data_IF_411144403673
#
_entry.id   IF_411144403673
#
_cell.length_a   1.000
_cell.length_b   1.000
_cell.length_c   1.000
_cell.angle_alpha   90.00
_cell.angle_beta   90.00
_cell.angle_gamma   90.00
#
_symmetry.space_group_name_H-M   'P 1'
#
loop_
_entity.id
_entity.type
_entity.pdbx_description
1 polymer ?
#
# COMPACT_ATOMS: atom_id res chain seq x y z
N UNK A 1 -14.86 -43.13 -6.69
CA UNK A 1 -14.94 -42.14 -7.18
C UNK A 1 -15.87 -40.51 -6.38
N UNK A 2 -17.01 -41.40 -5.69
CA UNK A 2 -17.37 -40.15 -4.89
C UNK A 2 -16.64 -39.48 -3.46
N UNK A 3 -15.60 -39.68 -3.42
CA UNK A 3 -14.69 -39.75 -2.06
C UNK A 3 -13.39 -38.52 -3.03
N UNK A 4 -13.58 -38.69 -4.47
CA UNK A 4 -12.53 -37.86 -4.67
C UNK A 4 -13.29 -36.66 -5.40
N UNK A 5 -14.12 -36.65 -5.61
CA UNK A 5 -15.36 -35.09 -5.75
C UNK A 5 -15.39 -34.56 -4.51
N UNK A 6 -15.85 -35.13 -3.04
CA UNK A 6 -15.70 -34.48 -2.26
C UNK A 6 -14.31 -33.45 -1.71
N UNK A 7 -13.24 -33.89 -2.05
CA UNK A 7 -11.64 -33.55 -1.64
C UNK A 7 -11.47 -32.40 -2.70
N UNK A 8 -12.28 -32.32 -3.79
CA UNK A 8 -12.53 -31.44 -4.90
C UNK A 8 -13.47 -30.19 -4.28
N UNK A 9 -14.37 -30.54 -4.05
CA UNK A 9 -15.09 -29.34 -3.37
C UNK A 9 -14.93 -29.01 -2.23
N UNK A 10 -14.01 -29.33 -1.42
CA UNK A 10 -13.33 -28.57 -0.23
C UNK A 10 -12.08 -28.00 -0.70
N UNK A 11 -11.39 -27.82 -1.90
CA UNK A 11 -10.26 -26.96 -2.20
C UNK A 11 -11.02 -26.09 -2.94
N UNK A 12 -12.15 -25.77 -3.24
CA UNK A 12 -12.79 -24.84 -4.36
C UNK A 12 -13.45 -23.31 -3.24
N UNK A 13 -13.71 -24.21 -2.05
CA UNK A 13 -14.07 -23.01 -0.88
C UNK A 13 -13.12 -22.33 -0.30
N UNK A 14 -11.72 -22.83 -0.07
CA UNK A 14 -10.81 -22.30 0.80
C UNK A 14 -9.86 -20.71 -0.32
N UNK A 15 -10.20 -20.59 -1.76
CA UNK A 15 -10.05 -19.36 -2.42
C UNK A 15 -10.99 -18.20 -2.05
N UNK A 16 -11.90 -18.03 -1.10
CA UNK A 16 -12.53 -16.50 -1.02
C UNK A 16 -11.98 -16.11 0.07
N UNK A 17 -10.66 -15.91 0.75
CA UNK A 17 -10.07 -14.91 0.80
C UNK A 17 -10.51 -13.51 0.37
N UNK A 18 -11.81 -12.74 0.66
CA UNK A 18 -12.08 -11.73 0.20
C UNK A 18 -11.15 -10.79 0.26
N UNK A 19 -10.10 -10.47 -1.13
CA UNK A 19 -9.84 -9.32 -1.54
C UNK A 19 -10.12 -7.81 -0.76
N UNK A 20 -9.28 -6.87 -0.21
CA UNK A 20 -10.07 -6.01 0.53
C UNK A 20 -9.64 -4.79 -0.56
N UNK A 21 -10.52 -4.03 -1.21
CA UNK A 21 -10.53 -3.42 -1.56
C UNK A 21 -10.41 -1.82 -1.24
N UNK A 22 -9.77 -1.06 -1.65
CA UNK A 22 -9.57 0.51 -1.41
C UNK A 22 -9.64 1.65 -2.65
N UNK A 23 -10.09 2.70 -2.14
CA UNK A 23 -9.84 3.92 -2.95
C UNK A 23 -8.86 4.50 -2.73
N UNK A 24 -7.56 4.71 -3.82
CA UNK A 24 -6.50 5.31 -3.33
C UNK A 24 -6.63 6.69 -3.81
N UNK A 25 -5.57 7.44 -3.08
CA UNK A 25 -5.34 8.87 -3.10
C UNK A 25 -4.77 9.53 -4.17
N UNK A 26 -4.69 10.26 -4.66
CA UNK A 26 -3.99 11.39 -5.76
C UNK A 26 -3.02 12.51 -5.01
N UNK A 27 -1.85 11.88 -5.65
CA UNK A 27 -0.32 13.10 -5.08
C UNK A 27 -0.35 13.66 -6.57
N UNK A 28 -0.14 14.98 -6.52
CA UNK A 28 0.53 15.71 -7.71
C UNK A 28 -0.57 15.55 -9.25
N UNK A 29 -1.27 14.83 -8.93
CA UNK A 29 -2.41 14.68 -9.72
C UNK A 29 -2.24 13.13 -10.33
N UNK A 30 -0.87 12.39 -9.68
CA UNK A 30 -0.54 10.57 -9.82
C UNK A 30 -1.37 9.81 -8.97
N UNK A 31 -1.97 9.15 -9.61
CA UNK A 31 -2.36 8.02 -8.35
C UNK A 31 -1.08 7.38 -7.60
N UNK A 32 -1.37 6.96 -5.98
CA UNK A 32 -0.17 6.90 -5.27
C UNK A 32 -0.71 5.05 -4.58
N UNK A 33 -0.69 4.37 -4.99
CA UNK A 33 -0.42 2.93 -4.69
C UNK A 33 0.16 2.74 -3.32
N UNK A 34 0.24 2.79 -2.11
CA UNK A 34 1.10 2.41 -0.98
C UNK A 34 0.57 0.90 -0.46
N UNK A 35 1.39 -0.32 -0.18
CA UNK A 35 0.84 -1.24 0.38
C UNK A 35 -0.38 -1.52 -0.38
N UNK A 36 -0.53 -1.21 -1.70
CA UNK A 36 -2.19 -2.00 -2.65
C UNK A 36 -1.72 -1.90 -4.01
N UNK A 37 -2.18 -2.63 -4.94
CA UNK A 37 -2.17 -3.09 -6.04
C UNK A 37 -3.32 -2.56 -6.77
N UNK A 38 -2.93 -1.83 -7.91
CA UNK A 38 -4.09 -1.66 -9.00
C UNK A 38 -4.98 -2.62 -9.47
N UNK A 39 -6.36 -2.13 -9.58
CA UNK A 39 -7.15 -3.70 -9.90
C UNK A 39 -6.73 -2.83 -11.71
N UNK A 40 -6.74 -2.03 -12.07
CA UNK A 40 -6.30 -2.36 -13.21
C UNK A 40 -4.99 -2.83 -13.66
N UNK A 41 -5.24 -2.90 -15.40
CA UNK A 41 -4.24 -3.55 -15.79
C UNK A 41 -2.99 -2.22 -16.10
N UNK A 42 -1.82 -2.63 -15.77
CA UNK A 42 -0.55 -1.72 -15.93
C UNK A 42 0.64 -2.19 -16.33
N UNK A 43 1.63 -1.36 -16.90
CA UNK A 43 3.10 -1.92 -17.34
C UNK A 43 3.59 -1.21 -16.38
N UNK A 44 4.99 -1.67 -15.87
CA UNK A 44 5.91 -1.06 -15.24
C UNK A 44 6.65 -0.15 -16.10
N UNK A 45 7.20 0.43 -15.65
CA UNK A 45 8.29 1.62 -16.53
C UNK A 45 9.28 1.25 -16.02
N UNK A 46 10.38 0.86 -16.67
CA UNK A 46 11.59 0.41 -16.36
C UNK A 46 12.45 1.82 -16.41
N UNK A 47 12.48 1.81 -14.73
CA UNK A 47 13.30 3.77 -14.87
C UNK A 47 14.78 3.47 -15.38
N UNK A 48 15.14 4.21 -16.41
CA UNK A 48 16.42 4.40 -16.34
C UNK A 48 17.18 4.68 -15.31
N UNK A 49 18.04 3.84 -15.08
CA UNK A 49 19.07 3.27 -13.45
C UNK A 49 18.20 2.55 -13.01
N UNK A 50 19.49 2.08 -12.04
CA UNK A 50 19.30 1.18 -10.62
C UNK A 50 17.91 1.66 -9.75
N UNK A 51 16.91 1.25 -10.01
CA UNK A 51 16.02 1.26 -9.17
C UNK A 51 16.20 1.77 -8.08
N UNK A 52 15.42 3.07 -7.74
CA UNK A 52 15.82 3.41 -6.66
C UNK A 52 15.10 3.01 -4.97
N UNK A 53 16.22 2.57 -4.68
CA UNK A 53 15.89 1.99 -3.25
C UNK A 53 15.28 2.87 -2.53
N UNK A 54 14.11 2.46 -1.96
CA UNK A 54 13.37 3.36 -0.99
C UNK A 54 13.87 3.66 0.31
N UNK A 55 15.12 2.62 0.88
CA UNK A 55 16.07 2.76 1.78
C UNK A 55 17.10 3.90 1.78
N UNK A 56 17.35 3.81 0.42
CA UNK A 56 18.71 5.13 1.02
C UNK A 56 18.16 6.64 0.21
N UNK A 57 16.82 6.85 -0.13
CA UNK A 57 16.27 8.58 -0.33
C UNK A 57 15.26 8.79 0.48
N UNK A 58 15.31 7.58 2.11
CA UNK A 58 14.88 7.85 3.08
C UNK A 58 15.92 7.99 4.23
N UNK A 59 16.88 7.81 4.24
CA UNK A 59 17.79 7.69 5.02
C UNK A 59 19.09 9.00 4.88
N UNK A 60 18.98 9.48 3.78
CA UNK A 60 19.70 11.08 4.16
C UNK A 60 19.69 12.56 3.70
N UNK A 61 18.89 12.28 4.99
CA UNK A 61 18.59 13.95 5.17
C UNK A 61 17.03 14.58 5.41
N UNK A 62 16.50 14.47 6.15
CA UNK A 62 15.77 15.44 6.32
C UNK A 62 14.18 14.71 7.98
N UNK A 63 15.20 15.01 9.31
CA UNK A 63 14.31 14.20 10.29
C UNK A 63 12.79 14.99 10.29
N UNK A 64 11.92 14.44 10.34
CA UNK A 64 10.75 15.06 10.68
C UNK A 64 9.62 15.13 9.06
N UNK A 65 9.50 14.42 8.53
CA UNK A 65 8.42 14.42 7.15
C UNK A 65 7.47 13.47 6.77
N UNK A 66 6.15 13.47 6.56
CA UNK A 66 5.58 13.02 6.55
C UNK A 66 5.53 12.32 5.13
N UNK A 67 4.67 10.59 5.30
CA UNK A 67 4.85 10.30 3.76
C UNK A 67 4.05 10.50 2.81
N UNK A 68 2.97 11.26 2.96
CA UNK A 68 2.54 12.14 1.90
C UNK A 68 3.94 13.21 1.10
N UNK A 69 4.84 14.11 2.10
CA UNK A 69 5.74 14.99 1.52
C UNK A 69 7.23 14.18 1.23
N UNK A 70 7.14 12.44 1.80
CA UNK A 70 8.42 11.56 1.02
C UNK A 70 7.37 11.45 -0.63
N UNK A 71 6.69 11.11 -0.85
CA UNK A 71 6.23 10.57 -2.10
C UNK A 71 6.06 11.75 -2.92
N UNK A 72 5.23 13.04 -2.55
CA UNK A 72 5.61 13.79 -3.10
C UNK A 72 6.57 14.18 -3.80
N UNK A 73 7.83 14.34 -2.92
CA UNK A 73 9.19 14.30 -3.46
C UNK A 73 9.48 13.28 -4.16
N UNK A 74 9.21 11.96 -4.38
CA UNK A 74 9.61 10.83 -5.23
C UNK A 74 8.81 11.16 -6.35
N UNK A 75 7.61 11.69 -6.64
CA UNK A 75 6.63 11.94 -7.90
C UNK A 75 7.84 12.86 -8.37
N UNK A 76 7.87 14.07 -7.85
CA UNK A 76 8.64 15.20 -8.12
C UNK A 76 9.85 14.71 -9.42
N UNK A 77 10.33 14.15 -8.38
CA UNK A 77 11.61 13.67 -8.82
C UNK A 77 11.35 12.63 -10.52
N UNK A 78 10.66 11.80 -9.89
CA UNK A 78 10.75 10.92 -10.95
C UNK A 78 9.80 11.80 -12.27
N UNK A 79 8.74 12.80 -12.09
CA UNK A 79 8.44 13.61 -13.39
C UNK A 79 9.44 14.64 -14.09
N UNK A 80 10.53 15.08 -13.23
CA UNK A 80 11.94 15.80 -13.74
C UNK A 80 12.19 14.83 -14.50
N UNK A 81 12.96 13.54 -14.16
CA UNK A 81 13.79 12.45 -14.98
C UNK A 81 12.86 12.33 -15.93
N UNK A 82 11.53 12.11 -16.23
CA UNK A 82 10.83 10.99 -17.03
C UNK A 82 10.56 12.43 -18.57
N UNK A 83 10.19 13.60 -18.13
CA UNK A 83 10.02 14.78 -18.85
C UNK A 83 11.15 15.08 -19.48
N UNK A 84 12.73 14.79 -19.38
CA UNK A 84 13.41 14.43 -20.04
C UNK A 84 14.01 13.47 -20.93
N UNK A 85 13.46 12.50 -20.69
CA UNK A 85 13.39 11.09 -21.31
C UNK A 85 11.81 11.20 -22.43
N UNK A 86 11.11 12.34 -22.44
CA UNK A 86 9.60 12.29 -23.16
C UNK A 86 8.88 10.98 -22.80
N UNK A 87 8.85 10.11 -21.58
CA UNK A 87 8.55 9.38 -20.68
C UNK A 87 7.32 9.54 -19.89
N UNK A 88 5.32 8.65 -20.23
CA UNK A 88 4.28 9.66 -19.70
C UNK A 88 4.43 8.51 -18.64
N UNK A 89 3.99 8.63 -17.07
CA UNK A 89 3.40 7.88 -16.18
C UNK A 89 1.81 7.72 -15.44
N UNK A 90 1.36 7.31 -15.16
CA UNK A 90 -0.23 7.60 -14.45
C UNK A 90 0.04 7.29 -12.97
N UNK A 91 0.71 6.47 -12.55
CA UNK A 91 0.68 6.05 -11.44
C UNK A 91 2.14 5.79 -10.82
N UNK A 92 2.26 5.78 -9.29
CA UNK A 92 3.49 4.89 -8.84
C UNK A 92 2.80 3.78 -7.89
N UNK A 93 3.46 2.79 -7.74
CA UNK A 93 3.34 1.65 -6.93
C UNK A 93 4.80 1.25 -6.08
N UNK A 94 4.34 1.19 -4.79
CA UNK A 94 4.85 0.47 -3.35
C UNK A 94 4.53 -1.17 -3.20
N UNK A 95 5.21 -1.98 -3.57
CA UNK A 95 4.92 -3.11 -2.94
C UNK A 95 6.18 -3.93 -2.27
N UNK A 96 5.45 -4.79 -1.41
CA UNK A 96 6.50 -5.57 -0.93
C UNK A 96 7.83 -4.67 -0.33
N UNK A 97 8.20 -3.43 -0.26
CA UNK A 97 8.81 -2.71 0.29
C UNK A 97 10.43 -2.78 -0.26
N UNK A 98 10.64 -3.06 -1.44
CA UNK A 98 11.86 -3.41 -2.19
C UNK A 98 12.32 -2.05 -3.19
N UNK A 99 11.12 -1.20 -3.71
CA UNK A 99 10.67 0.11 -4.69
C UNK A 99 9.84 0.74 -4.65
N UNK A 100 9.92 2.08 -5.19
CA UNK A 100 8.25 2.38 -5.55
C UNK A 100 8.97 2.16 -7.24
N UNK A 101 7.52 1.69 -7.97
CA UNK A 101 8.26 1.97 -9.22
C UNK A 101 6.96 2.69 -9.80
N UNK A 102 7.26 3.51 -11.16
CA UNK A 102 6.44 4.08 -12.26
C UNK A 102 5.48 3.16 -12.84
N UNK A 103 4.26 3.22 -12.63
CA UNK A 103 3.40 2.38 -14.17
C UNK A 103 2.99 3.56 -14.92
N UNK A 104 2.26 2.79 -15.90
CA UNK A 104 1.53 2.98 -16.61
C UNK A 104 0.40 2.18 -17.74
N UNK A 105 -1.22 2.71 -16.99
CA UNK A 105 -2.03 1.72 -17.35
C UNK A 105 -2.19 1.36 -18.65
N UNK A 106 -2.31 0.32 -19.04
CA UNK A 106 -2.86 -0.18 -20.32
C UNK A 106 -4.71 -0.47 -20.45
N UNK A 107 -5.18 -0.43 -19.83
CA UNK A 107 -6.34 -0.38 -20.20
C UNK A 107 -7.45 0.56 -19.90
N UNK A 108 -8.81 0.58 -20.32
CA UNK A 108 -9.72 1.86 -20.36
C UNK A 108 -10.26 2.26 -18.77
N UNK A 109 -10.35 2.72 -18.57
CA UNK A 109 -10.49 3.62 -17.07
C UNK A 109 -12.03 3.98 -17.18
N UNK A 110 -12.09 2.72 -16.15
CA UNK A 110 -14.27 2.79 -16.01
C UNK A 110 -14.39 3.28 -14.18
N UNK A 111 -15.47 3.95 -14.30
CA UNK A 111 -16.04 3.88 -13.02
C UNK A 111 -15.62 2.90 -11.77
N UNK A 112 -15.48 1.81 -12.22
CA UNK A 112 -15.37 0.25 -11.34
C UNK A 112 -13.89 0.13 -11.22
N UNK A 113 -12.84 0.71 -11.95
CA UNK A 113 -11.26 0.59 -11.93
C UNK A 113 -10.96 1.90 -11.36
N UNK A 114 -11.31 3.06 -11.34
CA UNK A 114 -10.72 4.23 -11.28
C UNK A 114 -10.55 3.92 -9.85
N UNK A 115 -9.09 4.31 -9.66
CA UNK A 115 -8.28 4.18 -8.02
C UNK A 115 -8.88 3.03 -7.27
N UNK A 116 -8.98 2.27 -7.70
CA UNK A 116 -9.40 0.69 -7.21
C UNK A 116 -7.75 0.01 -7.15
N UNK A 117 -7.37 -0.29 -5.55
CA UNK A 117 -6.85 -1.00 -5.67
C UNK A 117 -7.09 -2.31 -4.34
N UNK A 118 -6.14 -3.55 -4.84
CA UNK A 118 -6.19 -4.48 -3.92
C UNK A 118 -5.38 -4.54 -2.45
N UNK A 119 -5.63 -4.17 -1.41
CA UNK A 119 -4.56 -3.85 -0.09
C UNK A 119 -4.27 -5.14 0.19
N UNK A 120 -2.63 -5.10 0.07
CA UNK A 120 -1.65 -5.93 0.79
C UNK A 120 -2.25 -5.98 2.42
N UNK A 121 -1.75 -7.42 2.92
CA UNK A 121 -1.81 -7.63 4.56
C UNK A 121 -0.62 -7.96 4.80
N UNK A 122 -0.39 -7.77 6.01
CA UNK A 122 0.64 -7.79 6.90
C UNK A 122 0.58 -8.31 8.28
N UNK A 123 1.13 -9.94 7.97
CA UNK A 123 0.60 -10.47 9.41
C UNK A 123 -0.80 -10.85 9.15
N UNK A 124 -1.45 -10.74 8.51
CA UNK A 124 -3.30 -11.00 7.80
C UNK A 124 -3.97 -9.67 7.89
N UNK A 125 -2.92 -8.86 8.55
CA UNK A 125 -3.69 -7.32 8.59
C UNK A 125 -3.54 -6.23 7.49
N UNK A 126 -4.63 -5.79 7.30
CA UNK A 126 -5.04 -5.36 6.18
C UNK A 126 -4.28 -3.61 5.99
N UNK A 127 -3.53 -3.27 5.53
CA UNK A 127 -3.10 -1.13 5.80
C UNK A 127 -3.24 -1.23 4.34
N UNK A 128 -4.31 0.31 5.12
CA UNK A 128 -4.65 1.55 4.57
C UNK A 128 -3.58 2.60 4.22
N UNK A 129 -2.96 2.60 3.45
CA UNK A 129 -1.63 3.83 3.44
C UNK A 129 -1.96 4.38 1.95
N UNK A 130 -2.61 6.07 2.39
CA UNK A 130 -2.94 6.55 1.37
C UNK A 130 -4.18 6.29 0.47
N UNK A 131 -5.56 5.44 1.20
CA UNK A 131 -6.35 4.94 0.76
C UNK A 131 -7.15 4.98 1.86
N UNK A 132 -8.44 4.63 1.45
CA UNK A 132 -9.45 4.71 2.14
C UNK A 132 -10.35 3.30 1.83
N UNK A 133 -11.01 2.16 2.85
CA UNK A 133 -12.13 0.90 2.68
C UNK A 133 -12.89 1.85 2.03
N UNK A 134 -13.30 0.80 0.72
CA UNK A 134 -14.85 1.24 -0.11
C UNK A 134 -15.92 0.68 0.79
N UNK A 135 -15.67 -0.58 1.47
CA UNK A 135 -16.78 -0.39 3.13
C UNK A 135 -16.65 0.17 4.35
N UNK A 136 -17.94 0.05 4.70
CA UNK A 136 -18.23 1.67 5.24
C UNK A 136 -17.13 0.89 6.76
N UNK A 137 -16.98 1.96 7.41
CA UNK A 137 -15.88 1.40 8.96
C UNK A 137 -16.10 2.41 9.79
N UNK A 138 -16.01 1.64 10.99
CA UNK A 138 -16.18 2.85 12.47
C UNK A 138 -14.45 2.90 13.16
N UNK A 139 -14.55 4.18 12.77
CA UNK A 139 -13.23 4.41 14.00
C UNK A 139 -12.91 3.93 15.59
N UNK A 140 -12.74 2.64 15.86
CA UNK A 140 -12.96 2.11 16.86
C UNK A 140 -11.55 3.04 17.86
N UNK A 141 -10.58 3.55 17.54
CA UNK A 141 -9.24 4.18 18.40
C UNK A 141 -8.92 5.04 17.07
N UNK A 142 -8.78 7.00 17.17
CA UNK A 142 -7.88 7.76 16.66
C UNK A 142 -7.31 8.10 17.36
N UNK A 143 -5.82 7.80 16.79
CA UNK A 143 -4.38 8.21 17.24
C UNK A 143 -4.54 9.93 16.90
N UNK A 144 -4.40 10.54 18.29
CA UNK A 144 -4.71 12.48 17.67
C UNK A 144 -3.12 12.47 17.29
N UNK A 145 -2.39 13.39 16.41
CA UNK A 145 -1.36 13.45 15.34
C UNK A 145 -1.38 12.95 14.55
N UNK A 146 -1.11 12.81 13.35
CA UNK A 146 -0.92 12.43 12.16
C UNK A 146 0.48 11.31 12.54
N UNK A 147 0.24 10.24 11.86
CA UNK A 147 1.58 9.05 12.28
C UNK A 147 2.93 10.12 12.01
N UNK A 148 3.49 10.49 12.82
CA UNK A 148 5.19 10.79 12.65
C UNK A 148 5.91 9.53 12.48
N UNK A 149 5.94 9.09 11.55
CA UNK A 149 6.28 7.23 11.41
C UNK A 149 7.95 7.42 12.05
N UNK A 150 8.93 8.77 12.76
CA UNK A 150 9.84 8.61 12.95
C UNK A 150 9.20 8.26 14.39
N UNK A 151 8.25 8.30 15.15
CA UNK A 151 8.09 8.80 16.48
C UNK A 151 6.91 7.87 17.00
N UNK A 152 5.84 7.70 16.52
CA UNK A 152 4.59 7.01 17.08
C UNK A 152 5.06 5.25 17.13
N UNK A 153 5.80 4.73 16.57
CA UNK A 153 5.92 3.44 16.53
C UNK A 153 7.30 2.86 16.64
N UNK A 154 8.19 3.86 16.97
CA UNK A 154 9.61 3.24 18.41
C UNK A 154 10.41 4.12 18.80
N UNK A 155 9.39 5.45 19.65
CA UNK A 155 10.01 6.16 20.11
C UNK A 155 11.43 6.86 20.23
N UNK A 156 11.45 7.04 18.75
CA UNK A 156 12.33 7.82 18.58
C UNK A 156 14.16 7.22 18.64
N UNK A 157 14.42 6.05 18.52
CA UNK A 157 15.32 5.60 18.87
C UNK A 157 16.40 4.42 17.91
N UNK A 158 15.48 4.27 16.79
CA UNK A 158 16.33 3.87 15.26
C UNK A 158 15.75 3.51 14.86
N UNK A 159 16.79 4.23 13.17
CA UNK A 159 16.68 4.42 12.20
C UNK A 159 16.16 3.09 11.35
N UNK A 160 15.05 2.52 11.34
CA UNK A 160 14.18 1.61 10.86
C UNK A 160 13.60 2.12 9.68
N UNK A 161 13.69 0.37 8.98
CA UNK A 161 12.68 0.62 7.93
C UNK A 161 11.24 0.95 8.12
N UNK A 162 10.29 1.66 7.06
CA UNK A 162 8.83 1.97 6.99
C UNK A 162 8.60 0.73 7.50
N UNK A 163 8.85 -0.56 6.48
CA UNK A 163 8.49 -2.34 6.80
C UNK A 163 8.80 -2.23 8.54
N UNK A 164 10.11 -2.61 9.25
CA UNK A 164 9.95 -2.94 10.18
C UNK A 164 9.04 -1.95 11.30
N UNK A 165 9.15 -0.78 10.97
CA UNK A 165 7.83 -0.04 11.76
C UNK A 165 6.19 -0.80 11.46
N UNK A 166 6.13 -0.80 10.46
CA UNK A 166 4.68 -1.38 9.77
C UNK A 166 4.36 -3.11 10.47
N UNK A 167 5.92 -3.77 10.64
CA UNK A 167 5.55 -5.10 11.25
C UNK A 167 5.46 -4.76 12.84
N UNK A 168 6.04 -4.20 13.16
CA UNK A 168 5.98 -3.51 14.54
C UNK A 168 4.71 -3.77 15.20
N UNK A 169 3.90 -2.32 14.43
CA UNK A 169 2.65 -2.54 14.20
C UNK A 169 1.90 -3.22 14.18
N UNK A 170 1.61 -4.11 13.20
CA UNK A 170 0.85 -5.61 12.58
C UNK A 170 1.02 -6.65 14.12
N UNK A 171 2.34 -6.77 14.94
CA UNK A 171 2.24 -7.52 15.66
C UNK A 171 1.99 -6.70 17.29
N UNK A 172 1.76 -5.75 17.09
CA UNK A 172 1.25 -5.58 18.32
C UNK A 172 -0.55 -5.11 17.99
N UNK A 173 -0.89 -4.99 17.05
CA UNK A 173 -2.39 -5.20 16.70
C UNK A 173 -2.52 -6.36 16.82
N UNK A 174 -1.97 -7.56 15.76
CA UNK A 174 -2.71 -8.79 15.94
C UNK A 174 -3.13 -9.61 17.14
N UNK A 175 -2.77 -9.22 18.55
CA UNK A 175 -3.01 -9.62 19.54
C UNK A 175 -5.03 -9.48 19.81
N UNK A 176 -5.01 -7.83 18.85
CA UNK A 176 -6.09 -7.23 19.14
C UNK A 176 -7.08 -7.76 18.22
N UNK A 177 -6.76 -8.02 17.06
CA UNK A 177 -7.30 -8.38 15.67
C UNK A 177 -7.69 -9.87 15.87
N UNK A 178 -6.89 -10.92 16.37
CA UNK A 178 -7.06 -11.96 16.42
C UNK A 178 -8.46 -12.19 17.81
N UNK A 179 -8.75 -11.43 18.80
CA UNK A 179 -9.33 -11.01 19.57
C UNK A 179 -10.93 -10.42 18.86
N UNK A 180 -10.83 -10.07 17.57
CA UNK A 180 -12.12 -9.35 17.10
C UNK A 180 -12.42 -7.77 17.72
N UNK A 181 -11.34 -7.90 18.41
CA UNK A 181 -11.09 -5.79 19.12
C UNK A 181 -10.96 -4.85 18.13
N UNK A 182 -10.40 -5.43 17.57
CA UNK A 182 -10.07 -4.48 15.57
C UNK A 182 -10.58 -5.37 14.04
N UNK A 183 -11.31 -5.01 13.98
CA UNK A 183 -11.59 -5.04 12.24
C UNK A 183 -11.49 -4.52 11.40
N UNK A 184 -10.46 -4.35 10.26
CA UNK A 184 -9.75 -3.80 9.36
C UNK A 184 -10.28 -3.63 8.38
N UNK A 185 -11.76 -3.20 8.64
CA UNK A 185 -12.96 -3.56 7.57
C UNK A 185 -13.53 -4.16 8.02
N UNK A 186 -15.15 -4.23 7.71
CA UNK A 186 -16.33 -5.31 7.90
C UNK A 186 -16.93 -5.08 9.61
N UNK A 187 -17.99 -4.82 9.23
CA UNK A 187 -19.04 -4.80 10.44
C UNK A 187 -20.06 -6.17 9.47
N UNK A 188 -19.88 -7.30 10.10
CA UNK A 188 -20.63 -8.76 9.57
C UNK A 188 -21.86 -8.16 9.29
#
# INVERSE_FOLDING_TARGET
MRKVLSILVLFITLNSVAQIKSKVQKVNGIEVYLLAEPVREYETLKGGGKGIQWGSVITGGLVNESIATKVSKYINKLAKQYKYENIKFDAVIYTNGKQMTAIKFTDEKTPENDRIAVVQKIEAIPFFVMSEPIKDYDFIKKIRGGIKWKSALTGGLINNSIEQDLLKFAKKMEKKFWRKQISAGFKS
#
